data_IF_280677395681
#
_entry.id   IF_280677395681
#
_cell.length_a   1.000
_cell.length_b   1.000
_cell.length_c   1.000
_cell.angle_alpha   90.00
_cell.angle_beta   90.00
_cell.angle_gamma   90.00
#
_symmetry.space_group_name_H-M   'P 1'
#
loop_
_entity.id
_entity.type
_entity.pdbx_description
1 polymer ?
#
# COMPACT_ATOMS: atom_id res chain seq x y z
N UNK A 1 4.95 25.86 18.23
CA UNK A 1 3.91 25.20 17.26
C UNK A 1 3.22 26.40 16.88
N UNK A 2 3.02 26.38 15.40
CA UNK A 2 1.92 27.49 14.84
C UNK A 2 3.01 28.86 14.41
N UNK A 3 4.33 28.88 14.40
CA UNK A 3 4.75 30.40 14.11
C UNK A 3 4.44 31.00 12.65
N UNK A 4 3.68 30.53 11.87
CA UNK A 4 3.60 31.51 10.32
C UNK A 4 2.14 31.24 10.00
N UNK A 5 0.54 30.81 11.33
CA UNK A 5 -0.41 30.54 10.66
C UNK A 5 -1.51 31.64 11.08
N UNK A 6 -1.73 32.41 10.67
CA UNK A 6 -2.31 33.78 11.00
C UNK A 6 -4.16 33.99 10.69
N UNK A 7 -4.38 32.63 10.15
CA UNK A 7 -6.36 32.95 9.77
C UNK A 7 -6.56 31.52 10.12
N UNK A 8 -6.07 30.21 10.28
CA UNK A 8 -6.59 29.23 10.37
C UNK A 8 -7.13 28.76 12.11
N UNK A 9 -8.31 28.06 12.30
CA UNK A 9 -8.56 27.84 13.76
C UNK A 9 -8.83 26.38 13.91
N UNK A 10 -8.98 25.65 15.22
CA UNK A 10 -9.30 24.55 15.46
C UNK A 10 -8.34 23.75 15.33
N UNK A 11 -7.43 23.95 15.07
CA UNK A 11 -6.04 22.86 15.61
C UNK A 11 -5.98 22.39 16.65
N UNK A 12 -5.23 21.16 16.93
CA UNK A 12 -4.25 20.39 18.05
C UNK A 12 -3.04 20.69 17.80
N UNK A 13 -2.28 20.80 18.23
CA UNK A 13 -0.77 20.91 18.04
C UNK A 13 0.07 20.73 19.43
N UNK A 14 0.74 19.71 19.57
CA UNK A 14 1.28 19.19 20.29
C UNK A 14 2.54 18.66 19.94
N UNK A 15 3.72 19.43 20.33
CA UNK A 15 5.37 19.02 20.08
C UNK A 15 6.32 20.18 19.63
N UNK A 16 7.30 19.85 19.22
CA UNK A 16 8.33 20.99 19.18
C UNK A 16 7.99 20.83 16.94
N UNK A 17 8.06 22.13 16.56
CA UNK A 17 7.71 22.03 15.25
C UNK A 17 6.72 21.51 14.30
N UNK A 18 5.44 21.48 15.40
CA UNK A 18 4.65 20.82 14.94
C UNK A 18 3.58 22.09 13.94
N UNK A 19 2.71 21.23 12.71
CA UNK A 19 2.36 22.76 11.93
C UNK A 19 3.20 23.76 11.84
N UNK A 20 4.65 23.51 11.72
CA UNK A 20 5.62 25.16 11.95
C UNK A 20 5.49 25.93 10.31
N UNK A 21 5.55 24.97 9.46
CA UNK A 21 5.70 26.23 8.27
C UNK A 21 3.80 25.76 7.69
N UNK A 22 3.13 25.19 8.15
CA UNK A 22 1.64 25.25 7.17
C UNK A 22 1.52 26.62 6.99
N UNK A 23 1.08 26.54 5.63
CA UNK A 23 1.08 27.75 4.84
C UNK A 23 -0.33 27.30 4.57
N UNK A 24 -1.46 28.63 4.06
CA UNK A 24 -3.12 28.38 3.59
C UNK A 24 -3.82 27.47 4.58
N UNK A 25 -4.07 28.33 5.78
CA UNK A 25 -5.60 28.65 6.41
C UNK A 25 -6.00 27.26 6.30
N UNK A 26 -5.75 26.02 6.36
CA UNK A 26 -6.63 24.56 6.75
C UNK A 26 -6.81 24.67 8.11
N UNK A 27 -8.38 24.88 8.12
CA UNK A 27 -9.01 24.20 9.77
C UNK A 27 -8.94 22.82 10.43
N UNK A 28 -9.25 22.69 11.68
CA UNK A 28 -9.71 21.73 12.51
C UNK A 28 -8.56 20.50 12.20
N UNK A 29 -6.82 20.63 12.21
CA UNK A 29 -6.01 20.00 12.03
C UNK A 29 -5.44 19.00 13.15
N UNK A 30 -5.50 17.56 13.53
CA UNK A 30 -4.23 17.07 14.85
C UNK A 30 -3.48 17.09 14.07
N UNK A 31 -2.50 17.66 14.82
CA UNK A 31 -0.79 17.42 14.85
C UNK A 31 0.20 16.89 16.27
N UNK A 32 -0.02 15.56 16.69
CA UNK A 32 0.65 15.35 18.03
C UNK A 32 2.16 14.84 17.50
N UNK A 33 3.48 15.26 18.33
CA UNK A 33 4.81 15.07 17.61
C UNK A 33 5.47 15.91 17.29
N UNK A 34 7.03 15.53 17.60
CA UNK A 34 7.97 16.73 16.52
C UNK A 34 7.86 16.48 15.26
N UNK A 35 7.78 17.67 14.44
CA UNK A 35 7.61 17.81 13.03
C UNK A 35 6.25 17.20 12.35
N UNK A 36 5.59 16.87 13.19
CA UNK A 36 4.03 16.48 12.54
C UNK A 36 3.44 17.63 11.68
N UNK A 37 3.05 17.32 10.71
CA UNK A 37 2.87 18.31 9.78
C UNK A 37 3.89 19.63 9.31
N UNK A 38 4.76 19.39 9.42
CA UNK A 38 5.71 20.50 9.54
C UNK A 38 5.86 21.45 8.47
N UNK A 39 5.95 20.87 6.75
CA UNK A 39 5.85 21.84 6.04
C UNK A 39 4.34 21.72 5.17
N UNK A 40 2.74 21.35 6.01
CA UNK A 40 2.23 21.21 5.49
C UNK A 40 1.75 21.83 4.49
N UNK A 41 0.85 21.59 3.40
CA UNK A 41 0.49 22.78 2.90
C UNK A 41 -0.88 22.29 1.97
N UNK A 42 -1.74 22.42 2.89
CA UNK A 42 -3.47 21.91 2.45
C UNK A 42 -4.31 22.75 1.78
N UNK A 43 -5.51 22.95 1.14
CA UNK A 43 -6.50 23.29 0.74
C UNK A 43 -6.82 24.16 1.89
N UNK A 44 -8.59 25.06 1.87
CA UNK A 44 -8.84 25.57 2.96
C UNK A 44 -9.66 24.78 3.93
N UNK A 45 -10.33 23.43 3.16
CA UNK A 45 -10.83 22.30 3.94
C UNK A 45 -10.06 20.88 4.42
N UNK A 46 -8.59 21.35 4.82
CA UNK A 46 -8.24 20.14 5.12
C UNK A 46 -8.12 19.98 6.84
N UNK A 47 -8.78 18.09 6.75
CA UNK A 47 -8.90 18.16 8.51
C UNK A 47 -8.20 16.73 8.45
N UNK A 48 -6.98 16.83 8.82
CA UNK A 48 -5.62 15.82 8.45
C UNK A 48 -5.23 15.82 9.92
N UNK A 49 -5.29 14.73 10.24
CA UNK A 49 -4.43 13.90 11.64
C UNK A 49 -3.32 13.18 11.46
N UNK A 50 -2.41 13.85 12.43
CA UNK A 50 -1.05 13.28 12.31
C UNK A 50 -0.89 12.97 13.56
N UNK A 51 -0.15 12.09 14.26
CA UNK A 51 -0.10 11.62 15.09
C UNK A 51 1.55 10.61 15.06
N UNK A 52 2.66 11.06 15.76
CA UNK A 52 3.94 10.72 15.46
C UNK A 52 5.10 11.72 15.58
N UNK A 53 6.24 11.21 15.14
CA UNK A 53 7.47 11.74 15.04
C UNK A 53 7.00 11.74 13.14
N UNK A 54 7.66 13.64 12.73
CA UNK A 54 7.49 13.56 11.60
C UNK A 54 6.06 12.63 10.68
N UNK A 55 5.27 12.64 11.10
CA UNK A 55 4.22 11.84 11.01
C UNK A 55 3.48 13.04 9.91
N UNK A 56 3.47 12.98 8.48
CA UNK A 56 2.75 13.81 7.45
C UNK A 56 3.69 15.09 7.36
N UNK A 57 5.23 15.19 7.48
CA UNK A 57 5.69 15.79 7.51
C UNK A 57 6.05 17.11 6.31
N UNK A 58 6.25 16.49 5.38
CA UNK A 58 5.95 17.27 3.78
C UNK A 58 4.65 16.75 3.22
N UNK A 59 3.98 16.51 3.92
CA UNK A 59 2.60 16.32 2.89
C UNK A 59 1.79 17.34 2.68
N UNK A 60 1.32 17.25 1.63
CA UNK A 60 0.81 18.72 0.36
C UNK A 60 -0.81 17.95 -0.16
N UNK A 61 -1.59 18.79 0.19
CA UNK A 61 -3.13 18.93 -0.21
C UNK A 61 -4.04 17.87 0.04
N UNK A 62 -4.06 16.97 1.63
CA UNK A 62 -4.33 16.03 1.62
C UNK A 62 -5.70 16.50 2.72
N UNK A 63 -6.75 16.28 2.19
CA UNK A 63 -7.82 16.38 2.54
C UNK A 63 -8.32 15.09 3.49
N UNK A 64 -8.55 15.39 4.70
CA UNK A 64 -8.95 14.39 5.53
C UNK A 64 -8.08 13.41 5.66
N UNK A 65 -6.41 12.91 5.65
CA UNK A 65 -5.70 11.87 5.76
C UNK A 65 -5.22 12.10 7.34
N UNK A 66 -5.54 10.37 7.26
CA UNK A 66 -4.90 10.01 8.87
C UNK A 66 -3.77 9.14 8.57
N UNK A 67 -2.92 9.78 9.52
CA UNK A 67 -1.09 9.63 9.04
C UNK A 67 -0.91 9.36 11.07
N UNK A 68 -0.48 8.01 11.19
CA UNK A 68 -0.12 7.41 12.68
C UNK A 68 0.75 6.54 12.46
N UNK A 69 2.09 7.16 13.20
CA UNK A 69 3.09 6.31 13.62
C UNK A 69 4.40 6.95 13.05
N UNK A 70 5.72 7.06 13.20
CA UNK A 70 6.48 7.47 12.89
C UNK A 70 6.62 7.62 10.71
N UNK A 71 7.11 8.83 10.76
CA UNK A 71 7.16 9.39 9.28
C UNK A 71 5.94 8.74 8.71
N UNK A 72 5.06 8.19 8.58
CA UNK A 72 4.01 7.84 8.22
C UNK A 72 3.04 8.98 7.18
N UNK A 73 2.80 8.84 6.28
CA UNK A 73 2.79 9.60 5.15
C UNK A 73 3.61 10.92 5.46
N UNK A 74 4.76 10.33 4.75
CA UNK A 74 6.09 11.55 5.64
C UNK A 74 5.70 12.46 3.72
N UNK A 75 5.96 12.13 3.08
CA UNK A 75 5.30 12.87 1.88
C UNK A 75 4.45 12.86 1.21
N UNK A 76 2.88 12.82 1.48
CA UNK A 76 2.15 12.36 1.10
C UNK A 76 1.34 12.88 0.15
N UNK A 77 1.00 13.04 -0.89
CA UNK A 77 0.33 13.95 -1.76
C UNK A 77 -0.42 13.49 -2.52
N UNK A 78 -2.23 14.05 -2.00
CA UNK A 78 -3.36 13.43 -2.32
C UNK A 78 -4.57 13.97 -1.91
N UNK A 79 -5.66 13.35 -2.19
CA UNK A 79 -6.64 12.83 -1.05
C UNK A 79 -6.89 11.75 -0.15
N UNK A 80 -6.96 12.13 1.06
CA UNK A 80 -7.68 11.53 1.67
C UNK A 80 -7.33 9.76 2.26
N UNK A 81 -5.65 9.79 2.05
CA UNK A 81 -5.31 8.53 2.72
C UNK A 81 -5.15 8.10 3.96
N UNK A 82 -5.48 6.92 4.13
CA UNK A 82 -5.06 6.38 5.84
C UNK A 82 -3.73 5.66 5.74
N UNK A 83 -2.98 6.11 6.61
CA UNK A 83 -1.66 5.59 6.84
C UNK A 83 -1.71 5.29 7.91
N UNK A 84 -1.02 4.22 8.90
CA UNK A 84 -0.78 3.88 9.91
C UNK A 84 0.52 2.82 10.35
N UNK A 85 0.86 2.94 10.84
CA UNK A 85 2.32 2.44 11.03
C UNK A 85 3.63 2.90 10.85
N UNK A 86 4.67 2.85 10.85
CA UNK A 86 5.80 3.03 10.75
C UNK A 86 6.46 3.30 9.26
N UNK A 87 6.45 4.20 8.76
CA UNK A 87 6.75 4.52 7.53
C UNK A 87 5.51 4.35 6.73
N UNK A 88 4.51 3.92 7.42
CA UNK A 88 3.39 3.66 5.98
C UNK A 88 3.17 4.44 5.24
N UNK A 89 2.60 4.29 3.93
CA UNK A 89 2.32 5.59 2.87
C UNK A 89 3.25 6.44 2.47
N UNK A 90 5.25 6.11 2.96
CA UNK A 90 5.94 7.79 3.01
C UNK A 90 6.00 8.29 1.57
N UNK A 91 5.40 8.08 0.55
CA UNK A 91 5.54 8.77 -0.79
C UNK A 91 4.62 8.99 -1.04
N UNK A 92 3.26 8.51 -0.67
CA UNK A 92 2.11 7.88 -1.44
C UNK A 92 1.26 9.38 -1.79
N UNK A 93 0.92 9.21 -3.24
CA UNK A 93 0.40 10.46 -3.83
C UNK A 93 -1.47 10.46 -4.06
N UNK A 94 -2.02 9.76 -3.66
CA UNK A 94 -3.04 9.50 -3.99
C UNK A 94 -3.90 8.37 -2.54
N UNK A 95 -5.48 8.43 -2.81
CA UNK A 95 -5.99 7.64 -1.51
C UNK A 95 -5.81 6.04 -1.64
N UNK A 96 -4.82 6.06 -0.77
CA UNK A 96 -4.88 4.50 -0.47
C UNK A 96 -4.72 4.25 0.83
N UNK A 97 -4.88 3.20 1.18
CA UNK A 97 -5.13 2.16 3.16
C UNK A 97 -4.19 1.71 2.90
N UNK A 98 -2.95 2.04 4.02
CA UNK A 98 -1.71 1.34 4.14
C UNK A 98 -1.50 1.26 6.03
N UNK A 99 -1.52 0.03 6.02
CA UNK A 99 -1.70 -0.12 7.28
C UNK A 99 -0.62 -1.19 8.26
N UNK A 100 0.83 -0.73 8.89
CA UNK A 100 1.52 -1.87 8.64
C UNK A 100 2.98 -1.25 8.43
N UNK A 101 4.23 -1.48 9.55
CA UNK A 101 5.47 -1.32 8.88
C UNK A 101 5.68 -1.37 7.75
N UNK A 102 6.34 0.12 6.72
CA UNK A 102 6.27 0.02 5.57
C UNK A 102 5.26 -0.41 4.60
N UNK A 103 4.10 -0.62 4.92
CA UNK A 103 3.19 -1.02 4.16
C UNK A 103 2.77 0.40 2.92
N UNK A 104 2.79 -0.22 1.59
CA UNK A 104 2.62 1.22 0.50
C UNK A 104 3.53 1.89 0.67
N UNK A 105 5.43 2.21 0.86
CA UNK A 105 6.03 2.64 0.82
C UNK A 105 6.68 3.16 -0.17
N UNK A 106 6.78 2.53 -0.99
CA UNK A 106 7.20 3.08 -2.58
C UNK A 106 5.80 3.16 -3.28
N UNK A 107 4.75 3.81 -2.29
CA UNK A 107 3.75 4.04 -3.67
C UNK A 107 4.38 5.70 -4.00
N UNK A 108 4.16 5.24 -5.76
CA UNK A 108 4.83 6.51 -6.04
C UNK A 108 3.70 7.62 -6.91
N UNK A 109 3.79 8.66 -7.52
CA UNK A 109 2.89 9.17 -7.89
C UNK A 109 2.44 8.76 -8.80
N UNK A 110 0.64 8.60 -8.77
CA UNK A 110 -0.34 8.40 -9.33
C UNK A 110 -1.15 6.78 -9.10
N UNK A 111 -0.58 6.02 -8.55
CA UNK A 111 -0.95 4.79 -7.61
C UNK A 111 -2.09 5.38 -6.95
N UNK A 112 -3.53 5.11 -7.56
CA UNK A 112 -4.33 5.09 -6.61
C UNK A 112 -5.08 3.85 -6.40
N UNK A 113 -6.42 4.12 -5.20
CA UNK A 113 -6.96 2.98 -4.84
C UNK A 113 -6.51 1.50 -3.92
N UNK A 114 -5.50 1.76 -3.76
CA UNK A 114 -4.46 0.76 -3.46
C UNK A 114 -4.83 0.46 -1.99
N UNK A 115 -5.33 -0.81 -1.35
CA UNK A 115 -4.91 -1.27 0.27
C UNK A 115 -4.13 -2.11 0.07
N UNK A 116 -3.16 -1.61 1.57
CA UNK A 116 -2.27 -2.47 1.56
C UNK A 116 -1.98 -2.74 3.32
N UNK A 117 -2.37 -3.92 3.96
CA UNK A 117 -2.80 -4.37 5.03
C UNK A 117 -1.75 -5.25 5.61
N UNK A 118 -0.19 -4.99 6.44
CA UNK A 118 0.60 -5.82 6.99
C UNK A 118 2.00 -5.30 7.09
N UNK A 119 3.00 -5.49 7.47
CA UNK A 119 4.26 -5.73 7.20
C UNK A 119 4.68 -5.90 5.84
N UNK A 120 5.23 -4.83 5.46
CA UNK A 120 5.87 -4.75 3.82
C UNK A 120 4.84 -5.12 3.08
N UNK A 121 3.23 -4.58 3.09
CA UNK A 121 2.27 -5.33 2.75
C UNK A 121 2.68 -4.06 1.07
N UNK A 122 2.46 -4.70 0.08
CA UNK A 122 2.58 -3.88 -1.08
C UNK A 122 3.81 -2.52 -1.07
N UNK A 123 5.11 -3.04 -0.76
CA UNK A 123 6.24 -2.09 -0.84
C UNK A 123 6.75 -1.13 -1.69
N UNK A 124 6.48 -2.03 -2.64
CA UNK A 124 7.09 -1.63 -3.81
C UNK A 124 5.45 -1.25 -5.30
N UNK A 125 5.14 -0.45 -4.41
CA UNK A 125 4.07 0.08 -5.41
C UNK A 125 4.48 1.04 -6.56
N UNK A 126 4.31 0.81 -7.86
CA UNK A 126 4.87 2.16 -8.88
C UNK A 126 3.68 2.35 -9.41
N UNK A 127 4.14 3.83 -9.97
CA UNK A 127 3.45 4.87 -10.57
C UNK A 127 1.83 3.80 -11.87
N UNK A 128 1.87 2.57 -12.21
CA UNK A 128 1.15 2.02 -12.44
C UNK A 128 0.57 0.73 -11.62
N UNK A 129 0.80 0.84 -10.28
CA UNK A 129 0.11 0.32 -9.57
C UNK A 129 -1.20 0.38 -8.73
N UNK A 130 -2.33 0.29 -9.58
CA UNK A 130 -3.87 0.25 -9.32
C UNK A 130 -4.76 -0.50 -8.46
N UNK A 131 -5.84 0.04 -7.83
CA UNK A 131 -6.69 -1.06 -7.45
C UNK A 131 -6.39 -2.21 -6.91
N UNK A 132 -5.34 -2.25 -5.86
CA UNK A 132 -4.87 -3.64 -5.76
C UNK A 132 -5.63 -3.91 -4.16
N UNK A 133 -5.66 -4.89 -3.81
CA UNK A 133 -6.44 -5.26 -2.23
C UNK A 133 -4.78 -5.77 -1.75
N UNK A 134 -4.19 -6.00 -0.67
CA UNK A 134 -3.03 -6.65 -0.42
C UNK A 134 -2.95 -6.51 1.20
N UNK A 135 -3.73 -7.78 1.89
CA UNK A 135 -3.68 -8.39 3.27
C UNK A 135 -3.09 -9.41 3.74
N UNK A 136 -1.64 -9.08 4.72
CA UNK A 136 -1.00 -10.27 5.06
C UNK A 136 0.44 -9.44 4.99
N UNK A 137 1.14 -10.25 6.01
CA UNK A 137 2.78 -9.93 5.61
C UNK A 137 3.15 -10.21 4.59
N UNK A 138 3.79 -8.93 3.70
CA UNK A 138 4.18 -9.32 2.75
C UNK A 138 3.52 -9.06 1.35
N UNK A 139 1.97 -9.06 1.58
CA UNK A 139 1.29 -10.14 0.28
C UNK A 139 1.39 -8.49 -0.57
N UNK A 140 1.44 -8.76 -1.92
CA UNK A 140 2.08 -8.04 -2.70
C UNK A 140 3.49 -7.42 -2.89
N UNK A 141 4.50 -8.10 -2.03
CA UNK A 141 5.29 -6.54 -1.71
C UNK A 141 6.19 -6.68 -2.98
N UNK A 142 6.15 -7.30 -3.94
CA UNK A 142 7.13 -6.88 -4.91
C UNK A 142 6.27 -6.83 -6.45
N UNK A 143 5.03 -7.08 -5.95
CA UNK A 143 3.81 -6.83 -7.23
C UNK A 143 3.44 -4.80 -7.76
N UNK A 144 3.58 -4.91 -8.62
CA UNK A 144 3.62 -3.68 -9.59
C UNK A 144 2.43 -3.56 -10.82
N UNK A 145 1.55 -4.52 -10.82
CA UNK A 145 0.42 -4.42 -11.92
C UNK A 145 -0.84 -4.02 -11.12
N UNK A 146 -1.44 -4.21 -11.72
CA UNK A 146 -3.01 -2.94 -10.89
C UNK A 146 -4.21 -4.26 -11.00
N UNK A 147 -5.09 -4.28 -10.15
CA UNK A 147 -6.50 -5.05 -10.26
C UNK A 147 -5.86 -6.00 -9.51
N UNK A 148 -4.73 -6.41 -8.70
CA UNK A 148 -4.61 -7.85 -8.23
C UNK A 148 -5.39 -7.57 -6.42
N UNK A 149 -5.34 -8.57 -5.92
CA UNK A 149 -6.09 -9.28 -4.83
C UNK A 149 -5.58 -10.22 -4.02
N UNK A 150 -4.50 -9.98 -2.92
CA UNK A 150 -3.48 -10.61 -2.31
C UNK A 150 -3.92 -10.91 -0.95
N UNK A 151 -4.25 -12.08 -0.66
CA UNK A 151 -4.98 -11.97 0.76
C UNK A 151 -3.79 -13.65 1.73
N UNK A 152 -3.47 -13.08 2.23
CA UNK A 152 -2.24 -14.06 3.34
C UNK A 152 -1.04 -13.71 3.45
N UNK A 153 -0.09 -14.50 4.34
CA UNK A 153 1.14 -14.10 4.36
C UNK A 153 1.71 -14.60 2.68
N UNK A 154 2.86 -13.41 2.48
CA UNK A 154 3.26 -13.71 0.93
C UNK A 154 2.36 -13.89 -0.05
N UNK A 155 1.18 -14.10 -0.10
CA UNK A 155 0.37 -14.14 -0.63
C UNK A 155 0.85 -13.19 -2.26
N UNK A 156 1.05 -13.63 -3.29
CA UNK A 156 1.37 -12.45 -4.16
C UNK A 156 2.22 -11.70 -4.19
N UNK A 157 3.53 -12.08 -3.74
CA UNK A 157 4.80 -11.55 -2.99
C UNK A 157 5.39 -11.07 -4.15
N UNK A 158 5.60 -12.22 -5.43
CA UNK A 158 6.30 -11.73 -6.64
C UNK A 158 7.71 -11.73 -6.76
N UNK A 159 7.46 -12.67 -7.78
CA UNK A 159 8.95 -13.61 -8.22
C UNK A 159 10.17 -12.72 -8.58
N UNK A 160 9.91 -11.05 -8.43
CA UNK A 160 11.27 -10.42 -8.66
C UNK A 160 11.08 -9.45 -7.86
N UNK A 161 12.29 -9.26 -6.69
CA UNK A 161 12.93 -8.64 -5.89
C UNK A 161 13.92 -6.87 -6.08
N UNK A 162 14.13 -7.53 -7.71
CA UNK A 162 14.64 -5.68 -8.13
C UNK A 162 13.88 -5.91 -9.54
N UNK A 163 13.82 -4.44 -9.75
CA UNK A 163 13.43 -3.27 -10.79
C UNK A 163 13.78 -4.28 -12.57
N UNK A 164 12.82 -4.73 -12.81
CA UNK A 164 11.63 -4.98 -13.35
C UNK A 164 11.13 -5.90 -12.50
N UNK A 165 10.35 -5.17 -11.64
CA UNK A 165 9.46 -5.80 -10.63
C UNK A 165 8.52 -6.82 -11.10
N UNK A 166 7.39 -7.40 -10.61
CA UNK A 166 6.38 -8.48 -10.62
C UNK A 166 5.34 -7.50 -11.30
N UNK A 167 5.02 -7.47 -12.83
CA UNK A 167 4.01 -6.70 -13.56
C UNK A 167 2.42 -7.35 -13.73
N UNK A 168 2.33 -8.25 -13.34
CA UNK A 168 1.16 -9.63 -13.26
C UNK A 168 0.68 -8.66 -13.24
N UNK A 169 -0.89 -8.48 -13.56
CA UNK A 169 -2.40 -8.09 -13.47
C UNK A 169 -3.73 -8.76 -13.28
N UNK A 170 -4.86 -8.31 -12.51
CA UNK A 170 -5.99 -9.23 -12.61
C UNK A 170 -5.71 -10.46 -12.11
N UNK A 171 -5.07 -10.50 -11.17
CA UNK A 171 -4.72 -12.14 -10.09
C UNK A 171 -5.21 -11.74 -8.71
N UNK A 172 -5.84 -12.93 -8.72
CA UNK A 172 -6.54 -13.38 -7.07
C UNK A 172 -5.99 -14.44 -6.57
N UNK A 173 -5.25 -13.92 -5.68
CA UNK A 173 -4.24 -14.99 -4.41
C UNK A 173 -4.92 -14.85 -3.08
N UNK A 174 -5.67 -16.15 -2.69
CA UNK A 174 -5.55 -16.24 -1.07
C UNK A 174 -5.48 -17.34 -0.56
N UNK A 175 -4.54 -17.44 1.01
CA UNK A 175 -3.81 -18.14 1.26
C UNK A 175 -2.64 -17.91 1.51
N UNK A 176 -1.47 -18.36 2.44
CA UNK A 176 -0.45 -18.10 2.79
C UNK A 176 0.90 -19.30 1.56
N UNK A 177 1.63 -17.99 0.75
CA UNK A 177 2.39 -18.43 -0.29
C UNK A 177 1.43 -18.35 -1.62
N UNK A 178 0.07 -18.71 -2.06
CA UNK A 178 -0.05 -18.53 -2.62
C UNK A 178 -0.23 -17.60 -4.07
N UNK A 179 0.38 -18.09 -4.82
CA UNK A 179 1.23 -17.49 -6.50
C UNK A 179 1.84 -16.54 -6.21
N UNK A 180 2.83 -16.96 -4.99
CA UNK A 180 4.41 -16.04 -4.78
C UNK A 180 5.31 -15.82 -5.80
N UNK A 181 5.94 -16.67 -6.72
CA UNK A 181 6.85 -16.58 -7.70
C UNK A 181 6.14 -15.62 -9.16
N UNK A 182 5.17 -15.05 -8.98
CA UNK A 182 4.39 -14.81 -10.30
C UNK A 182 5.95 -13.42 -10.96
N UNK A 183 5.93 -13.31 -12.04
CA UNK A 183 6.19 -11.96 -12.62
C UNK A 183 5.68 -11.59 -13.83
N UNK A 184 4.78 -12.05 -14.85
CA UNK A 184 3.76 -11.44 -15.70
C UNK A 184 2.51 -12.12 -15.55
N UNK A 185 2.32 -13.26 -15.31
CA UNK A 185 1.04 -13.86 -15.07
C UNK A 185 0.11 -13.50 -14.94
N UNK A 186 -1.23 -13.34 -15.46
CA UNK A 186 -2.29 -12.50 -15.75
C UNK A 186 -3.44 -13.03 -15.16
N UNK A 187 -5.16 -13.22 -14.16
CA UNK A 187 -5.99 -13.29 -14.91
C UNK A 187 -6.39 -14.57 -13.89
N UNK A 188 -4.96 -15.48 -12.91
CA UNK A 188 -4.64 -16.06 -12.29
C UNK A 188 -6.46 -16.12 -11.19
N UNK A 189 -6.57 -17.18 -10.67
CA UNK A 189 -7.26 -17.51 -9.35
C UNK A 189 -6.35 -18.43 -8.59
N UNK A 190 -5.86 -18.40 -7.69
CA UNK A 190 -4.91 -19.15 -6.55
C UNK A 190 -5.67 -19.40 -5.33
N UNK A 191 -6.17 -20.03 -5.04
CA UNK A 191 -7.18 -20.44 -3.72
C UNK A 191 -6.90 -21.28 -2.65
N UNK A 192 -5.77 -21.25 -1.84
CA UNK A 192 -5.12 -22.69 -0.84
C UNK A 192 -3.79 -22.03 -0.76
N UNK A 193 -3.23 -22.74 0.52
CA UNK A 193 -1.87 -22.30 0.98
C UNK A 193 -0.79 -22.83 -0.30
N UNK A 194 -0.20 -22.47 -0.49
CA UNK A 194 0.63 -22.78 -2.03
C UNK A 194 -0.16 -22.49 -3.27
N UNK A 195 -1.19 -22.79 -3.33
CA UNK A 195 -2.05 -22.46 -4.71
C UNK A 195 -0.92 -21.50 -5.58
N UNK A 196 -1.19 -22.42 -6.65
CA UNK A 196 -0.42 -21.79 -7.97
C UNK A 196 1.16 -21.26 -7.60
N UNK A 197 2.29 -21.76 -6.91
CA UNK A 197 3.16 -20.59 -5.81
C UNK A 197 4.47 -21.07 -6.95
N UNK A 198 4.20 -21.96 -7.73
CA UNK A 198 5.35 -21.88 -8.63
C UNK A 198 5.33 -21.29 -9.97
N UNK A 199 3.69 -20.51 -10.55
CA UNK A 199 3.50 -20.12 -11.44
C UNK A 199 4.00 -18.87 -11.62
N UNK A 200 5.35 -18.26 -12.68
CA UNK A 200 5.86 -17.26 -12.71
C UNK A 200 5.27 -16.41 -13.86
N UNK A 201 4.91 -17.28 -15.18
CA UNK A 201 4.28 -16.64 -16.13
C UNK A 201 2.73 -17.06 -16.53
N UNK A 202 2.42 -16.98 -18.04
CA UNK A 202 1.05 -17.94 -17.98
C UNK A 202 -0.39 -16.74 -17.84
N UNK A 203 -1.66 -17.32 -17.66
CA UNK A 203 -2.66 -16.73 -17.72
C UNK A 203 -3.56 -17.27 -17.69
N UNK A 204 -5.13 -17.40 -17.57
CA UNK A 204 -6.31 -17.47 -17.53
C UNK A 204 -6.29 -19.02 -16.81
N UNK A 205 -5.41 -19.23 -15.79
CA UNK A 205 -5.13 -19.98 -14.45
C UNK A 205 -6.38 -20.40 -13.73
N UNK A 206 -6.72 -21.44 -12.80
CA UNK A 206 -7.76 -21.55 -11.56
C UNK A 206 -6.98 -22.42 -10.64
N UNK A 207 -6.27 -22.45 -9.84
CA UNK A 207 -6.04 -23.54 -8.40
C UNK A 207 -7.01 -22.82 -7.23
N UNK A 208 -7.34 -24.17 -6.84
CA UNK A 208 -8.62 -24.57 -6.00
C UNK A 208 -7.93 -25.71 -5.08
N UNK A 209 -7.14 -24.88 -3.72
CA UNK A 209 -7.06 -26.12 -2.95
C UNK A 209 -5.47 -26.45 -2.60
N UNK A 210 -5.10 -26.38 -1.43
CA UNK A 210 -3.59 -26.74 -1.07
C UNK A 210 -2.94 -27.52 -2.32
N UNK A 211 -1.25 -26.36 -2.49
CA UNK A 211 -0.71 -26.89 -2.87
C UNK A 211 -1.65 -27.47 -4.40
N UNK A 212 -3.06 -26.91 -4.92
CA UNK A 212 -3.09 -27.03 -6.19
C UNK A 212 -2.24 -25.85 -7.47
N UNK A 213 -1.50 -26.89 -8.52
CA UNK A 213 -0.86 -26.10 -8.99
C UNK A 213 0.70 -25.60 -8.31
N UNK A 214 1.06 -26.25 -7.61
CA UNK A 214 2.43 -25.83 -7.06
C UNK A 214 3.63 -25.72 -7.98
N UNK A 215 3.66 -27.22 -8.64
CA UNK A 215 4.55 -26.92 -9.78
C UNK A 215 4.37 -26.46 -11.07
N UNK A 216 3.43 -25.96 -11.64
CA UNK A 216 2.97 -25.40 -12.55
C UNK A 216 3.85 -24.00 -12.81
N UNK A 217 4.50 -23.71 -13.82
CA UNK A 217 5.55 -22.05 -14.05
C UNK A 217 4.95 -21.49 -14.48
N UNK A 218 4.27 -22.07 -15.94
CA UNK A 218 3.97 -21.19 -17.08
C UNK A 218 2.70 -21.59 -18.13
N UNK A 219 2.07 -21.84 -17.53
CA UNK A 219 0.75 -22.80 -18.68
C UNK A 219 -0.59 -21.57 -18.39
N UNK A 220 -0.97 -22.26 -19.53
CA UNK A 220 -2.40 -21.28 -19.89
C UNK A 220 -3.72 -21.73 -19.65
N UNK A 221 -4.99 -21.44 -19.29
CA UNK A 221 -5.61 -21.54 -19.28
C UNK A 221 -5.95 -23.66 -18.47
N UNK A 222 -4.64 -23.61 -17.69
CA UNK A 222 -4.89 -24.52 -16.00
C UNK A 222 -6.01 -24.04 -15.28
N UNK A 223 -6.47 -25.45 -15.01
CA UNK A 223 -7.56 -25.66 -14.18
C UNK A 223 -6.95 -26.74 -13.07
N UNK A 224 -6.94 -26.73 -11.26
CA UNK A 224 -6.76 -27.96 -10.60
C UNK A 224 -7.65 -27.26 -9.19
N UNK A 225 -8.28 -28.19 -9.15
CA UNK A 225 -9.34 -28.04 -8.32
C UNK A 225 -9.22 -29.26 -7.06
N UNK A 226 -8.62 -29.05 -5.71
CA UNK A 226 -8.75 -29.81 -4.94
C UNK A 226 -7.25 -29.65 -4.40
N UNK A 227 -7.03 -30.78 -3.58
CA UNK A 227 -5.46 -30.53 -2.94
C UNK A 227 -4.73 -31.14 -4.06
N UNK A 228 -3.41 -31.02 -4.07
CA UNK A 228 -2.36 -31.40 -4.74
C UNK A 228 -3.01 -31.18 -6.35
N UNK A 229 -4.04 -31.12 -6.57
CA UNK A 229 -4.70 -30.82 -7.97
C UNK A 229 -3.92 -30.11 -9.17
N UNK A 230 -3.47 -30.63 -10.20
CA UNK A 230 -2.93 -29.97 -11.22
C UNK A 230 -1.20 -29.64 -11.30
N UNK A 231 -0.44 -30.90 -10.53
CA UNK A 231 0.98 -30.87 -10.38
C UNK A 231 1.71 -31.06 -11.39
#
# INVERSE_FOLDING_TARGET
>A
ALPSNTTSHGHIAIGYRTLYNAVNASSYQIAIGDGALYNHSGSADDYAVALGFEAGYNSQTDIGAVMIGYRAGYRASGFSGVYIGSQAGINSTNSGIYIGRNAGQGAERYSGGNIAIGYLSGEVFMSTSDNNVFVGQQAGRYATGSNNTFIGEQAGLGGTTSAPYSSGQKNTAVGANAFDAFTTALQVTAIGHNAGSALTSGGYNTFVGADAGQNVTTTLYGVGIGTEAHR
#
